data_IF_684367638466
#
_entry.id   IF_684367638466
#
_cell.length_a   1.000
_cell.length_b   1.000
_cell.length_c   1.000
_cell.angle_alpha   90.00
_cell.angle_beta   90.00
_cell.angle_gamma   90.00
#
_symmetry.space_group_name_H-M   'P 1'
#
loop_
_entity.id
_entity.type
_entity.pdbx_description
1 polymer ?
#
# COMPACT_ATOMS: atom_id res chain seq x y z
N UNK A 1 19.73 -14.64 14.71
CA UNK A 1 18.99 -15.17 13.46
C UNK A 1 19.53 -14.57 12.79
N UNK A 2 20.09 -15.87 11.96
CA UNK A 2 20.80 -15.29 10.14
C UNK A 2 20.32 -14.80 9.56
N UNK A 3 21.27 -13.96 8.53
CA UNK A 3 20.89 -12.97 7.79
C UNK A 3 19.78 -13.73 6.35
N UNK A 4 20.25 -14.69 6.27
CA UNK A 4 19.09 -15.37 5.46
C UNK A 4 17.66 -15.59 5.66
N UNK A 5 17.56 -16.28 7.47
CA UNK A 5 16.58 -15.67 7.65
C UNK A 5 15.26 -14.32 7.46
N UNK A 6 16.19 -13.40 7.70
CA UNK A 6 15.77 -12.10 7.48
C UNK A 6 14.65 -11.97 6.36
N UNK A 7 15.99 -12.05 5.31
CA UNK A 7 15.68 -11.64 3.84
C UNK A 7 14.86 -12.78 2.88
N UNK A 8 14.69 -13.73 3.28
CA UNK A 8 13.90 -15.17 2.94
C UNK A 8 12.55 -15.15 3.29
N UNK A 9 12.29 -14.59 4.68
CA UNK A 9 10.72 -14.75 5.49
C UNK A 9 9.94 -14.35 4.26
N UNK A 10 8.49 -14.28 3.88
CA UNK A 10 7.94 -13.04 3.09
C UNK A 10 7.53 -12.59 3.95
N UNK A 11 7.41 -11.07 3.48
CA UNK A 11 6.67 -10.15 4.88
C UNK A 11 8.18 -9.78 5.51
N UNK A 12 9.00 -10.74 6.65
CA UNK A 12 9.90 -10.39 7.85
C UNK A 12 10.46 -9.35 6.99
N UNK A 13 10.83 -8.89 5.78
CA UNK A 13 12.02 -8.04 5.34
C UNK A 13 11.36 -6.63 5.18
N UNK A 14 10.07 -6.47 5.09
CA UNK A 14 8.70 -5.22 5.23
C UNK A 14 8.71 -4.89 6.12
N UNK A 15 8.41 -5.72 7.25
CA UNK A 15 8.23 -5.60 8.37
C UNK A 15 9.19 -5.03 9.35
N UNK A 16 10.76 -5.41 8.89
CA UNK A 16 11.89 -4.84 9.75
C UNK A 16 12.21 -4.01 9.64
N UNK A 17 12.30 -3.46 7.86
CA UNK A 17 13.01 -2.37 7.48
C UNK A 17 12.45 -1.18 6.96
N UNK A 18 10.75 -1.17 7.09
CA UNK A 18 9.34 -0.19 7.10
C UNK A 18 9.12 0.21 8.02
N UNK A 19 9.09 -0.89 9.01
CA UNK A 19 7.73 -0.78 10.00
C UNK A 19 8.65 -1.19 11.53
N UNK A 20 9.50 -0.45 11.67
CA UNK A 20 9.98 -0.44 13.17
C UNK A 20 9.49 -0.81 14.26
N UNK A 21 8.23 0.16 14.46
CA UNK A 21 7.43 0.01 15.66
C UNK A 21 6.87 -0.30 15.74
N UNK A 22 6.22 -1.02 17.22
CA UNK A 22 4.75 -1.33 16.51
C UNK A 22 3.95 -0.95 16.49
N UNK A 23 3.52 -0.01 16.81
CA UNK A 23 2.15 1.15 16.29
C UNK A 23 2.19 1.42 14.73
N UNK A 24 2.93 1.33 14.11
CA UNK A 24 3.38 1.06 12.57
C UNK A 24 2.96 0.04 11.80
N UNK A 25 3.09 -1.28 12.55
CA UNK A 25 2.75 -2.72 12.45
C UNK A 25 1.55 -2.49 12.30
N UNK A 26 0.86 -2.54 13.42
CA UNK A 26 -0.33 -2.35 14.05
C UNK A 26 -1.42 -1.56 12.80
N UNK A 27 -0.53 -0.46 12.42
CA UNK A 27 -1.15 0.82 11.37
C UNK A 27 -1.47 -0.20 9.92
N UNK A 28 -0.02 -0.55 9.48
CA UNK A 28 -0.16 -1.26 8.82
C UNK A 28 -1.10 -2.33 8.17
N UNK A 29 -1.39 -3.26 9.24
CA UNK A 29 -2.90 -3.86 9.80
C UNK A 29 -3.76 -3.44 8.72
N UNK A 30 -4.17 -2.73 9.72
CA UNK A 30 -5.50 -1.85 9.78
C UNK A 30 -5.62 -1.52 9.05
N UNK A 31 -4.86 -0.57 8.26
CA UNK A 31 -5.01 0.19 6.57
C UNK A 31 -5.02 -0.76 5.58
N UNK A 32 -4.48 -1.65 5.88
CA UNK A 32 -4.04 -2.48 4.14
C UNK A 32 -4.48 -3.89 4.45
N UNK A 33 -3.68 -5.16 5.03
CA UNK A 33 -4.30 -6.13 4.57
C UNK A 33 -6.02 -6.43 5.07
N UNK A 34 -6.34 -6.02 6.56
CA UNK A 34 -7.74 -6.13 7.02
C UNK A 34 -8.28 -4.91 6.53
N UNK A 35 -8.35 -4.06 6.04
CA UNK A 35 -9.54 -3.15 5.36
C UNK A 35 -9.70 -3.70 4.03
N UNK A 36 -8.53 -4.27 3.00
CA UNK A 36 -8.99 -4.76 1.56
C UNK A 36 -9.97 -6.47 1.99
N UNK A 37 -9.32 -7.16 3.05
CA UNK A 37 -10.42 -8.10 3.24
C UNK A 37 -11.71 -7.89 3.56
N UNK A 38 -12.06 -7.10 4.66
CA UNK A 38 -13.37 -6.76 5.31
C UNK A 38 -13.84 -6.07 3.75
N UNK A 39 -13.51 -5.31 2.95
CA UNK A 39 -13.84 -4.99 1.85
C UNK A 39 -14.43 -5.93 0.88
N UNK A 40 -13.51 -6.87 1.04
CA UNK A 40 -13.79 -7.82 -0.13
C UNK A 40 -15.03 -8.90 0.63
N UNK A 41 -15.01 -9.34 1.98
CA UNK A 41 -16.08 -9.92 2.68
C UNK A 41 -17.35 -9.27 2.74
N UNK A 42 -17.46 -8.10 2.75
CA UNK A 42 -18.67 -7.08 2.53
C UNK A 42 -19.62 -7.15 1.14
N UNK A 43 -19.11 -7.28 0.30
CA UNK A 43 -19.65 -6.95 -0.89
C UNK A 43 -19.64 -8.71 -1.89
N UNK A 44 -18.68 -9.33 -1.28
CA UNK A 44 -18.87 -10.81 -2.15
C UNK A 44 -19.84 -11.82 -1.56
N UNK A 45 -20.56 -12.33 -2.14
CA UNK A 45 -21.31 -13.64 -2.04
C UNK A 45 -20.51 -15.02 -1.96
N UNK A 46 -19.38 -14.93 -2.19
CA UNK A 46 -18.53 -16.34 -1.95
C UNK A 46 -18.39 -16.74 -0.50
N UNK A 47 -17.73 -18.08 -0.21
CA UNK A 47 -17.85 -18.32 1.22
C UNK A 47 -16.04 -17.68 1.67
N UNK A 48 -16.81 -17.17 2.84
CA UNK A 48 -15.65 -16.44 3.55
C UNK A 48 -14.56 -17.37 3.74
N UNK A 49 -14.36 -18.62 4.51
CA UNK A 49 -13.40 -19.09 4.46
C UNK A 49 -12.15 -19.52 3.10
N UNK A 50 -13.10 -19.81 2.32
CA UNK A 50 -12.57 -19.53 1.31
C UNK A 50 -11.98 -18.83 0.92
N UNK A 51 -12.59 -17.40 1.13
CA UNK A 51 -11.97 -15.80 0.51
C UNK A 51 -10.69 -15.49 1.39
N UNK A 52 -11.01 -15.88 2.77
CA UNK A 52 -9.83 -15.92 3.63
C UNK A 52 -8.75 -16.63 3.97
N UNK A 53 -8.60 -17.71 2.91
CA UNK A 53 -7.45 -18.74 2.88
C UNK A 53 -6.67 -18.33 1.49
N UNK A 54 -7.29 -17.88 0.93
CA UNK A 54 -6.52 -17.48 -0.58
C UNK A 54 -6.33 -15.75 -0.72
N UNK A 55 -7.08 -15.23 0.40
CA UNK A 55 -6.52 -14.06 0.54
C UNK A 55 -4.72 -13.99 0.96
N UNK A 56 -4.75 -15.09 2.10
CA UNK A 56 -3.66 -15.00 2.77
C UNK A 56 -2.50 -15.69 1.87
N UNK A 57 -2.71 -16.35 1.18
CA UNK A 57 -2.06 -17.06 0.57
C UNK A 57 -1.43 -15.92 -0.51
N UNK A 58 -2.26 -15.37 -1.33
CA UNK A 58 -1.97 -14.13 -2.17
C UNK A 58 -1.49 -12.86 -1.59
N UNK A 59 -1.63 -12.70 -0.03
CA UNK A 59 -1.08 -12.09 0.72
C UNK A 59 0.70 -12.21 0.62
N UNK A 60 0.74 -13.55 0.61
CA UNK A 60 2.20 -14.43 1.01
C UNK A 60 3.05 -14.07 -0.54
N UNK A 61 2.09 -14.34 -1.48
CA UNK A 61 2.48 -14.58 -3.16
C UNK A 61 3.47 -12.74 -3.72
N UNK A 62 1.67 -11.76 -3.23
CA UNK A 62 2.51 -10.74 -3.33
C UNK A 62 3.43 -10.01 -2.62
N UNK A 63 3.88 -10.44 -1.10
CA UNK A 63 5.11 -9.88 -0.56
C UNK A 63 6.34 -10.84 -1.01
N UNK A 64 6.16 -11.51 -1.77
CA UNK A 64 7.59 -12.15 -2.14
C UNK A 64 8.03 -10.87 -3.57
N UNK A 65 7.34 -10.89 -4.04
CA UNK A 65 7.35 -9.99 -5.50
C UNK A 65 7.76 -8.74 -5.30
N UNK A 66 7.07 -8.15 -4.13
CA UNK A 66 7.05 -6.51 -3.68
C UNK A 66 8.49 -6.43 -2.76
N UNK A 67 8.62 -6.88 -2.00
CA UNK A 67 10.14 -7.58 -1.23
C UNK A 67 11.25 -6.88 -1.80
N UNK A 68 10.93 -7.57 -3.33
CA UNK A 68 12.30 -7.75 -4.15
C UNK A 68 12.73 -6.38 -4.31
N UNK A 69 11.75 -5.04 -4.89
CA UNK A 69 11.74 -4.34 -5.02
C UNK A 69 12.59 -3.15 -3.98
N UNK A 70 11.83 -3.87 -2.72
CA UNK A 70 12.46 -3.12 -1.48
C UNK A 70 14.23 -3.38 -1.14
N UNK A 71 14.39 -4.73 -1.70
CA UNK A 71 15.90 -5.05 -1.52
C UNK A 71 16.78 -4.25 -2.60
N UNK A 72 15.94 -4.08 -3.68
CA UNK A 72 16.83 -3.44 -4.79
C UNK A 72 16.94 -1.95 -4.49
N UNK A 73 15.87 -1.29 -3.91
CA UNK A 73 15.98 0.52 -3.24
C UNK A 73 17.19 0.27 -2.58
N UNK A 74 17.06 -0.49 -1.25
CA UNK A 74 17.62 -0.52 0.02
C UNK A 74 19.28 -1.09 0.51
N UNK A 75 19.63 -1.44 -1.00
CA UNK A 75 21.18 -2.04 -0.97
C UNK A 75 21.68 -1.54 -2.34
N UNK A 76 21.04 -1.55 -3.58
CA UNK A 76 21.47 -1.38 -4.83
C UNK A 76 21.36 0.10 -5.07
N UNK A 77 19.91 0.33 -5.67
CA UNK A 77 19.60 1.91 -5.68
C UNK A 77 20.01 2.94 -4.69
N UNK A 78 20.35 2.76 -3.01
CA UNK A 78 21.10 3.79 -2.90
C UNK A 78 22.73 4.43 -3.14
N UNK A 79 23.19 3.43 -3.71
CA UNK A 79 24.59 4.15 -4.50
C UNK A 79 24.47 5.09 -5.29
N UNK A 80 23.25 5.29 -5.58
CA UNK A 80 22.69 6.05 -7.27
C UNK A 80 22.57 7.50 -6.58
N UNK A 81 22.01 7.45 -5.12
CA UNK A 81 21.68 8.92 -3.97
C UNK A 81 22.28 9.69 -3.59
N UNK A 82 22.49 10.98 -3.72
CA UNK A 82 23.06 11.75 -2.87
C UNK A 82 23.49 11.70 -1.52
N UNK A 83 22.24 11.26 -0.87
CA UNK A 83 21.53 11.55 0.52
C UNK A 83 20.63 10.14 0.53
N UNK A 84 21.25 9.06 0.83
CA UNK A 84 20.31 7.96 0.47
C UNK A 84 20.04 7.75 2.02
N UNK A 85 18.68 7.53 2.15
CA UNK A 85 18.00 7.19 3.62
C UNK A 85 18.25 5.89 3.56
N UNK A 86 19.34 5.20 4.77
CA UNK A 86 19.30 4.06 5.07
C UNK A 86 18.62 3.53 6.20
N UNK A 87 17.76 2.19 5.63
CA UNK A 87 17.33 1.02 6.47
C UNK A 87 17.30 0.10 6.96
N UNK A 88 18.23 -0.28 6.19
CA UNK A 88 19.40 -1.06 7.36
C UNK A 88 20.77 -1.38 7.45
N UNK A 89 21.27 -1.62 8.60
CA UNK A 89 22.74 -1.50 9.13
C UNK A 89 23.87 -1.98 7.84
N UNK A 90 24.72 -1.13 7.57
CA UNK A 90 25.84 -1.46 6.37
C UNK A 90 26.15 -3.03 5.74
N UNK A 91 26.47 -3.57 7.15
CA UNK A 91 26.67 -4.93 7.04
C UNK A 91 25.64 -6.05 5.92
N UNK A 92 24.28 -5.68 6.51
CA UNK A 92 23.00 -6.21 5.79
C UNK A 92 22.86 -5.86 4.43
N UNK A 93 23.87 -4.31 4.22
CA UNK A 93 23.42 -4.08 2.72
C UNK A 93 24.47 -4.66 1.80
N UNK A 94 26.13 -5.10 2.44
CA UNK A 94 27.11 -5.73 1.74
C UNK A 94 26.22 -7.20 1.53
N UNK A 95 25.33 -7.73 2.52
CA UNK A 95 25.22 -9.30 2.39
C UNK A 95 24.13 -9.71 1.09
N UNK A 96 22.96 -8.46 1.12
CA UNK A 96 22.38 -8.32 -0.21
C UNK A 96 22.83 -8.00 -1.67
N UNK A 97 24.01 -7.33 -1.37
CA UNK A 97 24.48 -6.61 -2.50
C UNK A 97 24.97 -8.01 -3.12
N UNK A 98 25.93 -8.31 -2.38
CA UNK A 98 26.43 -9.83 -2.62
C UNK A 98 25.46 -11.01 -3.25
N UNK A 99 24.15 -11.14 -2.25
CA UNK A 99 23.39 -12.37 -2.72
C UNK A 99 21.97 -11.86 -3.67
N UNK A 100 21.65 -10.54 -3.95
CA UNK A 100 20.69 -9.67 -4.63
C UNK A 100 20.37 -11.07 -5.77
N UNK A 101 20.79 -11.70 -6.50
CA UNK A 101 20.87 -12.41 -7.54
C UNK A 101 19.64 -13.55 -7.14
N UNK A 102 20.21 -14.29 -6.09
CA UNK A 102 19.75 -15.43 -5.32
C UNK A 102 18.84 -15.03 -4.46
N UNK A 103 18.83 -13.98 -3.84
CA UNK A 103 17.29 -13.98 -2.92
C UNK A 103 16.36 -13.68 -3.53
N UNK A 104 16.67 -12.61 -4.49
CA UNK A 104 15.95 -12.68 -5.85
C UNK A 104 15.22 -13.82 -6.61
N UNK A 105 16.04 -14.67 -6.83
CA UNK A 105 15.32 -16.16 -7.49
C UNK A 105 14.27 -16.94 -6.62
N UNK A 106 15.15 -17.15 -5.55
CA UNK A 106 14.28 -17.68 -4.26
C UNK A 106 12.84 -17.07 -3.73
N UNK A 107 12.84 -15.78 -4.35
CA UNK A 107 11.55 -15.10 -3.52
C UNK A 107 10.70 -15.19 -4.93
N UNK A 108 10.96 -15.53 -6.71
CA UNK A 108 10.61 -15.36 -7.12
C UNK A 108 9.86 -17.35 -7.87
N UNK A 109 11.05 -18.35 -7.15
CA UNK A 109 10.61 -19.75 -6.70
C UNK A 109 9.39 -19.76 -6.27
N UNK A 110 9.36 -19.28 -4.89
CA UNK A 110 8.52 -19.19 -3.22
C UNK A 110 7.34 -18.44 -4.03
N UNK A 111 7.16 -17.66 -4.40
CA UNK A 111 6.07 -16.94 -5.53
C UNK A 111 5.51 -17.34 -6.29
N UNK A 112 6.25 -18.05 -7.07
CA UNK A 112 5.62 -18.96 -8.04
C UNK A 112 4.89 -20.37 -7.59
N UNK A 113 5.38 -20.63 -6.77
CA UNK A 113 4.77 -21.50 -5.80
C UNK A 113 3.58 -21.36 -5.32
N UNK A 114 3.32 -20.08 -4.87
CA UNK A 114 2.30 -19.77 -4.28
C UNK A 114 0.90 -19.35 -5.34
N UNK A 115 1.85 -18.68 -6.14
CA UNK A 115 1.11 -18.65 -7.58
C UNK A 115 0.62 -20.06 -8.00
N UNK A 116 1.01 -20.92 -8.36
CA UNK A 116 0.52 -22.55 -8.00
C UNK A 116 -0.41 -22.82 -7.32
N UNK A 117 -0.63 -22.60 -5.88
CA UNK A 117 -1.37 -23.25 -5.55
C UNK A 117 -2.67 -22.17 -5.36
N UNK A 118 -2.42 -21.20 -5.40
CA UNK A 118 -3.96 -20.03 -6.12
C UNK A 118 -4.79 -20.36 -7.24
N UNK A 119 -3.83 -21.24 -7.89
CA UNK A 119 -4.59 -21.65 -9.44
C UNK A 119 -5.64 -22.90 -9.14
N UNK A 120 -4.83 -23.52 -8.61
CA UNK A 120 -5.76 -24.90 -8.04
C UNK A 120 -6.73 -24.35 -7.37
N UNK A 121 -6.86 -23.27 -6.54
CA UNK A 121 -7.95 -23.26 -6.07
C UNK A 121 -9.26 -22.74 -6.47
N UNK A 122 -10.33 -22.66 -6.21
CA UNK A 122 -11.88 -22.53 -7.26
C UNK A 122 -11.88 -20.83 -6.88
N UNK A 123 -10.53 -20.16 -7.60
CA UNK A 123 -10.72 -18.70 -8.36
C UNK A 123 -10.82 -18.32 -9.84
N UNK A 124 -11.96 -17.74 -10.82
CA UNK A 124 -12.07 -17.27 -11.65
C UNK A 124 -11.05 -17.13 -12.67
N UNK A 125 -9.83 -18.31 -13.53
CA UNK A 125 -8.97 -17.87 -14.65
C UNK A 125 -8.89 -16.74 -15.18
N UNK A 126 -10.01 -15.68 -15.40
CA UNK A 126 -9.73 -14.06 -15.42
C UNK A 126 -9.26 -13.71 -14.33
N UNK A 127 -10.19 -13.84 -13.04
CA UNK A 127 -9.33 -13.52 -11.92
C UNK A 127 -8.02 -13.57 -11.33
N UNK A 128 -7.69 -15.08 -12.01
CA UNK A 128 -6.09 -15.32 -11.70
C UNK A 128 -5.55 -14.49 -12.66
N UNK A 129 -5.92 -14.52 -14.06
CA UNK A 129 -5.20 -13.75 -14.48
C UNK A 129 -4.58 -11.94 -14.46
N UNK A 130 -5.98 -11.45 -14.09
CA UNK A 130 -5.83 -10.41 -13.51
C UNK A 130 -4.91 -10.06 -12.20
N UNK A 131 -5.12 -10.63 -11.35
CA UNK A 131 -4.17 -11.14 -10.24
C UNK A 131 -2.43 -10.79 -10.90
N UNK A 132 -2.32 -11.75 -11.68
CA UNK A 132 -0.90 -12.25 -12.43
C UNK A 132 -0.62 -10.86 -12.64
N UNK A 133 -1.44 -10.35 -13.79
CA UNK A 133 -1.13 -8.97 -14.18
C UNK A 133 -0.65 -7.79 -13.16
N UNK A 134 -1.72 -7.36 -12.07
CA UNK A 134 -1.28 -6.72 -10.85
C UNK A 134 -0.07 -6.41 -9.87
N UNK A 135 0.29 -8.22 -10.69
CA UNK A 135 1.59 -8.60 -9.91
C UNK A 135 3.07 -8.20 -10.55
N UNK A 136 2.54 -8.31 -12.05
CA UNK A 136 3.53 -8.18 -12.85
C UNK A 136 3.72 -6.59 -12.62
N UNK A 137 2.39 -5.62 -12.76
CA UNK A 137 2.36 -4.21 -12.91
C UNK A 137 2.95 -3.73 -11.55
N UNK A 138 2.61 -4.63 -10.54
CA UNK A 138 3.03 -4.03 -9.15
C UNK A 138 4.97 -4.07 -9.41
N UNK A 139 5.43 -4.64 -9.59
CA UNK A 139 6.66 -5.17 -10.13
C UNK A 139 7.46 -4.28 -10.77
N UNK A 140 6.84 -3.57 -11.68
CA UNK A 140 7.19 -2.75 -13.43
C UNK A 140 6.97 -1.29 -12.42
N UNK A 141 6.31 -1.28 -11.96
CA UNK A 141 6.25 0.25 -11.16
C UNK A 141 7.07 0.27 -10.00
N UNK A 142 7.27 -0.56 -9.04
CA UNK A 142 8.47 -0.43 -8.18
C UNK A 142 9.78 -0.28 -8.60
N UNK A 143 10.11 -0.82 -10.10
CA UNK A 143 11.07 -0.59 -10.64
C UNK A 143 11.44 1.07 -10.77
N UNK A 144 10.42 1.20 -12.02
CA UNK A 144 10.12 2.59 -11.97
C UNK A 144 10.22 3.74 -11.52
N UNK A 145 9.50 3.55 -9.90
CA UNK A 145 9.93 4.09 -8.57
C UNK A 145 10.90 4.36 -8.46
N UNK A 146 12.27 3.10 -8.25
CA UNK A 146 13.17 2.89 -7.97
C UNK A 146 14.12 3.90 -9.43
N UNK A 147 13.91 3.69 -10.39
CA UNK A 147 14.69 4.43 -11.55
C UNK A 147 14.20 5.90 -11.75
N UNK A 148 13.10 6.58 -11.99
CA UNK A 148 12.43 7.58 -11.84
C UNK A 148 12.59 8.58 -10.59
N UNK A 149 13.62 9.60 -10.80
CA UNK A 149 13.90 10.39 -9.76
C UNK A 149 13.16 11.83 -9.63
N UNK A 150 12.67 11.95 -10.77
CA UNK A 150 11.88 13.43 -11.02
C UNK A 150 10.83 13.40 -10.47
N UNK A 151 9.82 14.60 -10.98
CA UNK A 151 8.42 14.60 -10.51
C UNK A 151 7.23 13.53 -10.90
N UNK A 152 7.92 12.88 -12.06
CA UNK A 152 7.29 11.56 -12.52
C UNK A 152 6.98 11.05 -11.52
N UNK A 153 8.11 10.56 -10.51
CA UNK A 153 8.40 9.83 -9.24
C UNK A 153 6.80 10.02 -8.60
N UNK A 154 6.22 10.57 -8.22
CA UNK A 154 4.82 10.97 -7.75
C UNK A 154 3.75 9.74 -8.44
N UNK A 155 3.77 9.91 -10.33
CA UNK A 155 3.17 9.36 -10.86
C UNK A 155 3.30 7.35 -10.49
N UNK A 156 4.45 7.08 -10.53
CA UNK A 156 5.27 5.97 -10.27
C UNK A 156 4.54 5.22 -8.88
N UNK A 157 4.45 6.48 -8.09
CA UNK A 157 4.04 5.63 -6.67
C UNK A 157 2.40 5.63 -6.53
N UNK A 158 1.77 6.57 -7.20
CA UNK A 158 0.42 6.28 -7.56
C UNK A 158 -0.29 5.00 -7.67
N UNK A 159 0.55 4.52 -9.16
CA UNK A 159 0.50 3.45 -9.87
C UNK A 159 1.04 2.50 -8.93
N UNK A 160 2.04 2.26 -8.24
CA UNK A 160 2.34 1.18 -7.42
C UNK A 160 1.44 1.22 -6.27
N UNK A 161 1.26 2.28 -5.43
CA UNK A 161 -0.01 1.97 -5.09
C UNK A 161 -0.94 1.79 -5.40
N UNK A 162 -1.65 2.22 -6.46
CA UNK A 162 -3.19 1.41 -6.94
C UNK A 162 -2.74 0.18 -6.94
N UNK A 163 -1.90 -0.87 -7.53
CA UNK A 163 -1.81 -2.05 -7.79
C UNK A 163 -1.63 -3.08 -6.69
N UNK A 164 -0.88 -2.38 -5.65
CA UNK A 164 -1.05 -2.56 -4.56
C UNK A 164 -2.41 -2.97 -3.91
N UNK A 165 -3.30 -2.50 -4.18
CA UNK A 165 -5.11 -1.84 -3.12
C UNK A 165 -5.51 -2.73 -4.04
N UNK A 166 -5.66 -3.10 -5.37
CA UNK A 166 -6.49 -3.82 -6.79
C UNK A 166 -6.14 -4.99 -6.48
N UNK A 167 -4.85 -5.71 -6.20
CA UNK A 167 -4.70 -6.85 -6.54
C UNK A 167 -5.72 -8.05 -5.88
N UNK A 168 -6.04 -8.15 -4.44
CA UNK A 168 -6.85 -8.58 -4.14
C UNK A 168 -8.20 -8.76 -4.68
N UNK A 169 -9.07 -7.43 -4.28
CA UNK A 169 -9.99 -7.10 -5.49
C UNK A 169 -10.11 -8.57 -6.65
N UNK A 170 -9.12 -8.24 -7.22
CA UNK A 170 -9.27 -8.48 -8.65
C UNK A 170 -8.79 -10.34 -8.51
N UNK A 171 -8.12 -10.89 -7.79
CA UNK A 171 -8.56 -12.39 -7.25
C UNK A 171 -9.79 -12.95 -7.07
N UNK A 172 -10.49 -12.00 -5.94
CA UNK A 172 -11.38 -12.27 -5.49
C UNK A 172 -13.08 -12.42 -5.71
N UNK A 173 -13.24 -11.08 -6.43
CA UNK A 173 -14.52 -10.78 -7.07
C UNK A 173 -14.67 -10.89 -8.43
N UNK A 174 -14.81 -12.12 -8.73
CA UNK A 174 -15.22 -12.26 -10.35
C UNK A 174 -16.62 -11.34 -10.60
N UNK A 175 -17.36 -11.12 -9.82
CA UNK A 175 -19.01 -10.05 -10.08
C UNK A 175 -18.46 -8.54 -10.35
N UNK A 176 -18.55 -8.29 -12.02
CA UNK A 176 -18.42 -7.03 -12.13
C UNK A 176 -18.52 -6.07 -11.27
N UNK A 177 -20.13 -5.96 -10.91
CA UNK A 177 -20.09 -4.72 -10.27
C UNK A 177 -19.77 -4.50 -8.62
N UNK A 178 -19.51 -5.43 -8.02
CA UNK A 178 -18.92 -5.77 -7.17
C UNK A 178 -17.54 -5.59 -6.64
N UNK A 179 -16.71 -6.17 -7.93
CA UNK A 179 -14.91 -5.96 -8.43
C UNK A 179 -15.05 -4.21 -8.05
N UNK A 180 -15.81 -3.74 -9.20
CA UNK A 180 -16.05 -2.32 -9.64
C UNK A 180 -16.67 -1.43 -8.21
N UNK A 181 -17.43 -1.83 -7.73
CA UNK A 181 -17.38 -1.12 -6.23
C UNK A 181 -16.65 -1.21 -5.29
N UNK A 182 -15.34 -1.93 -5.34
CA UNK A 182 -14.84 -2.22 -4.43
C UNK A 182 -13.51 -1.01 -5.28
N UNK A 183 -13.16 -1.42 -6.23
CA UNK A 183 -12.07 -0.79 -6.47
C UNK A 183 -11.83 0.57 -6.83
N UNK A 184 -13.32 0.97 -6.80
CA UNK A 184 -13.20 2.87 -6.91
C UNK A 184 -13.66 2.92 -5.23
N UNK A 185 -14.23 2.71 -4.38
CA UNK A 185 -13.73 2.68 -2.69
C UNK A 185 -12.53 2.28 -2.06
N UNK A 186 -12.16 1.45 -2.89
CA UNK A 186 -10.48 1.90 -2.75
C UNK A 186 -9.48 2.46 -2.97
N UNK A 187 -9.83 2.90 -4.47
CA UNK A 187 -9.17 4.07 -4.69
C UNK A 187 -9.62 5.28 -4.68
N UNK A 188 -10.27 5.73 -4.11
CA UNK A 188 -10.70 6.54 -3.54
C UNK A 188 -10.45 7.39 -2.10
N UNK A 189 -10.82 5.97 -1.45
CA UNK A 189 -10.18 5.99 0.10
C UNK A 189 -8.35 5.61 0.36
N UNK A 190 -7.97 5.11 -0.63
CA UNK A 190 -6.75 5.20 -0.33
C UNK A 190 -5.33 5.45 -1.08
N UNK A 191 -5.02 4.99 -2.50
CA UNK A 191 -4.42 5.64 -3.70
C UNK A 191 -4.50 6.99 -3.86
N UNK A 192 -5.46 7.78 -4.07
CA UNK A 192 -5.52 8.77 -4.35
C UNK A 192 -5.57 10.03 -3.41
N UNK A 193 -5.83 9.92 -1.78
CA UNK A 193 -5.51 10.80 -0.92
C UNK A 193 -3.95 10.42 -0.25
N UNK A 194 -2.99 9.51 -0.64
CA UNK A 194 -1.76 9.32 -0.35
C UNK A 194 -1.13 9.72 -1.30
N UNK A 195 -1.44 9.35 -3.00
CA UNK A 195 -0.61 10.25 -3.61
C UNK A 195 -0.37 11.80 -3.88
N UNK A 196 -1.51 12.55 -3.16
CA UNK A 196 -1.84 13.75 -2.91
C UNK A 196 -0.91 13.96 -1.69
N UNK A 197 -0.55 13.14 -0.55
CA UNK A 197 0.51 13.85 0.54
C UNK A 197 1.94 13.15 0.05
N UNK A 198 1.97 12.65 -1.26
CA UNK A 198 2.89 12.35 -1.42
C UNK A 198 3.66 13.06 -2.35
N UNK A 199 2.80 13.76 -3.12
CA UNK A 199 3.00 14.86 -3.79
C UNK A 199 3.97 16.10 -2.98
N UNK A 200 2.97 16.22 -1.76
CA UNK A 200 3.87 17.28 -1.23
C UNK A 200 4.95 17.46 -0.39
N UNK A 201 5.94 16.38 -0.99
CA UNK A 201 7.13 16.66 -0.43
C UNK A 201 7.86 17.57 -0.91
N UNK A 202 8.46 18.19 -0.12
CA UNK A 202 9.52 19.06 -0.41
C UNK A 202 10.30 18.85 -1.32
N UNK A 203 10.54 17.67 -1.73
CA UNK A 203 11.66 16.98 -2.83
C UNK A 203 11.16 17.21 -4.45
N UNK A 204 9.80 17.85 -4.48
CA UNK A 204 8.93 17.99 -5.84
C UNK A 204 8.42 19.13 -5.93
N UNK A 205 8.55 20.15 -5.04
CA UNK A 205 8.44 21.30 -5.31
C UNK A 205 7.11 22.00 -5.52
N UNK A 206 6.00 21.10 -5.12
CA UNK A 206 4.41 21.53 -5.17
C UNK A 206 3.72 22.00 -4.65
N UNK A 207 4.41 23.60 -4.40
CA UNK A 207 3.99 24.74 -3.59
C UNK A 207 2.85 24.93 -3.47
N UNK A 208 1.75 25.02 -4.53
CA UNK A 208 0.37 25.43 -4.35
C UNK A 208 -0.55 24.37 -3.88
N UNK A 209 -0.05 22.97 -4.28
CA UNK A 209 -0.97 22.14 -3.84
C UNK A 209 -0.22 21.72 -1.73
N UNK A 210 0.90 22.17 -1.42
CA UNK A 210 0.85 22.17 -0.22
C UNK A 210 0.25 23.33 0.51
N UNK A 211 -0.08 24.17 -0.23
CA UNK A 211 -0.95 25.39 0.58
C UNK A 211 -2.36 24.89 0.80
N UNK A 212 -3.07 23.77 0.02
CA UNK A 212 -4.15 23.55 -0.24
C UNK A 212 -4.29 22.61 0.77
N UNK A 213 -2.97 21.54 0.81
CA UNK A 213 -3.33 20.53 1.97
C UNK A 213 -3.03 20.97 3.53
N UNK A 214 -1.97 21.95 3.33
CA UNK A 214 -1.90 22.35 5.04
C UNK A 214 -0.74 21.05 5.64
N UNK A 215 -1.20 20.99 6.30
CA UNK A 215 -1.00 20.03 7.98
C UNK A 215 -1.72 18.88 7.17
N UNK A 216 -0.95 17.69 6.98
CA UNK A 216 -1.37 16.33 6.59
C UNK A 216 -2.66 15.40 7.26
N UNK A 217 -2.86 16.26 8.74
CA UNK A 217 -3.65 15.28 10.06
C UNK A 217 -4.76 15.77 9.56
N UNK A 218 -4.99 17.12 9.43
CA UNK A 218 -6.17 18.27 9.11
C UNK A 218 -6.72 17.66 7.86
N UNK A 219 -5.60 17.44 6.92
CA UNK A 219 -6.08 17.30 5.42
C UNK A 219 -6.90 15.90 5.37
N UNK A 220 -6.18 14.92 6.19
CA UNK A 220 -6.66 13.36 6.12
C UNK A 220 -8.36 13.55 6.49
N UNK A 221 -8.36 14.27 7.89
CA UNK A 221 -9.55 14.23 8.76
C UNK A 221 -10.69 14.83 7.46
N UNK A 222 -10.56 16.07 6.89
CA UNK A 222 -11.16 17.07 6.01
C UNK A 222 -11.36 15.97 4.74
N UNK A 223 -10.66 14.91 4.11
CA UNK A 223 -10.57 14.64 2.78
C UNK A 223 -11.93 13.37 3.45
N UNK A 224 -11.81 13.18 4.14
CA UNK A 224 -12.69 11.76 4.64
C UNK A 224 -14.09 11.88 5.22
N UNK A 225 -13.60 12.78 5.64
CA UNK A 225 -15.41 13.86 6.04
C UNK A 225 -16.35 14.06 4.41
N UNK A 226 -15.25 14.75 3.39
CA UNK A 226 -16.03 15.20 2.31
C UNK A 226 -16.36 13.98 1.87
N UNK A 227 -15.35 12.93 1.28
CA UNK A 227 -16.13 11.87 0.86
C UNK A 227 -17.04 10.97 1.61
N UNK A 228 -17.10 10.97 2.65
CA UNK A 228 -18.63 10.50 3.25
C UNK A 228 -19.84 11.68 2.97
N UNK A 229 -19.30 13.03 3.18
CA UNK A 229 -20.55 13.64 2.80
C UNK A 229 -21.20 13.56 1.20
N UNK A 230 -20.14 12.91 0.79
CA UNK A 230 -20.36 12.85 -0.75
C UNK A 230 -20.98 11.72 -1.04
N UNK A 231 -20.85 10.89 -0.42
CA UNK A 231 -20.80 8.66 -0.64
C UNK A 231 -22.29 8.97 0.28
N UNK A 232 -22.76 10.01 1.59
CA UNK A 232 -24.28 9.92 1.41
C UNK A 232 -25.45 11.04 0.68
N UNK A 233 -24.74 11.54 0.30
CA UNK A 233 -25.60 12.03 -0.73
C UNK A 233 -25.93 10.85 -1.64
N UNK A 234 -24.86 10.71 -2.65
CA UNK A 234 -24.89 9.71 -3.41
C UNK A 234 -26.04 8.37 -3.15
N UNK A 235 -25.99 7.60 -2.00
CA UNK A 235 -26.21 6.99 -1.50
C UNK A 235 -28.02 7.65 -1.37
N UNK A 236 -28.14 8.68 -0.71
CA UNK A 236 -29.73 8.79 -0.63
C UNK A 236 -30.63 9.18 -1.73
N UNK A 237 -29.45 9.57 -3.20
CA UNK A 237 -30.30 9.77 -4.53
C UNK A 237 -30.41 8.07 -5.25
N UNK A 238 -29.54 7.16 -4.94
CA UNK A 238 -29.36 6.01 -5.64
C UNK A 238 -29.08 4.46 -5.13
N UNK A 239 -29.24 4.46 -3.71
CA UNK A 239 -28.47 3.31 -2.75
C UNK A 239 -27.81 1.87 -3.93
N UNK A 240 -27.07 2.61 -4.70
CA UNK A 240 -26.23 1.69 -5.27
C UNK A 240 -25.06 1.01 -4.46
N UNK A 241 -24.91 -0.56 -4.83
CA UNK A 241 -23.56 -1.31 -4.02
C UNK A 241 -22.72 -0.11 -3.68
N UNK A 242 -21.98 0.44 -4.89
CA UNK A 242 -21.20 1.54 -5.21
C UNK A 242 -21.13 2.74 -4.06
N UNK A 243 -22.49 3.88 -3.91
CA UNK A 243 -22.74 4.30 -2.67
C UNK A 243 -22.29 3.53 -1.53
N UNK A 244 -22.68 2.73 -0.85
CA UNK A 244 -22.78 1.75 0.01
C UNK A 244 -21.33 1.49 0.55
N UNK A 245 -20.78 1.05 -0.93
CA UNK A 245 -19.10 0.28 -0.31
C UNK A 245 -18.28 1.88 0.04
N UNK A 246 -18.42 2.82 -0.85
CA UNK A 246 -17.71 3.63 -0.84
C UNK A 246 -18.29 4.39 0.81
N UNK A 247 -18.93 4.93 1.17
CA UNK A 247 -19.69 5.21 2.18
C UNK A 247 -18.85 4.36 3.87
N UNK A 248 -19.06 3.00 3.64
CA UNK A 248 -18.41 2.14 4.36
C UNK A 248 -17.01 2.29 4.72
N UNK A 249 -16.30 1.99 3.42
CA UNK A 249 -14.77 1.91 3.38
C UNK A 249 -14.48 3.73 3.92
N UNK A 250 -15.40 4.67 3.69
CA UNK A 250 -14.85 5.77 4.13
C UNK A 250 -15.09 6.55 5.24
N UNK A 251 -16.05 5.94 6.23
CA UNK A 251 -16.44 6.15 7.67
C UNK A 251 -15.30 5.02 8.16
N UNK A 252 -14.43 3.98 7.63
CA UNK A 252 -13.84 2.94 8.06
C UNK A 252 -12.34 3.59 8.85
N UNK A 253 -11.43 4.27 7.18
CA UNK A 253 -10.65 5.80 7.22
C UNK A 253 -11.35 6.44 8.26
N UNK A 254 -11.75 7.23 8.06
CA UNK A 254 -12.60 8.62 8.76
C UNK A 254 -12.10 8.23 10.14
N UNK A 255 -12.60 7.49 11.28
CA UNK A 255 -12.76 6.80 11.94
C UNK A 255 -10.88 6.61 12.86
N UNK A 256 -10.40 5.65 11.89
CA UNK A 256 -8.77 5.24 11.76
C UNK A 256 -8.52 6.61 11.97
N UNK A 257 -8.20 7.58 10.94
CA UNK A 257 -7.92 8.81 11.52
C UNK A 257 -8.20 9.96 12.55
N UNK A 258 -9.50 9.71 12.59
CA UNK A 258 -10.01 10.57 14.27
C UNK A 258 -9.13 10.06 15.21
N UNK A 259 -9.16 8.79 15.37
CA UNK A 259 -8.19 8.58 16.33
C UNK A 259 -7.07 8.51 16.80
N UNK A 260 -5.91 8.17 15.29
CA UNK A 260 -4.98 8.83 15.32
C UNK A 260 -4.80 10.47 15.62
N UNK A 261 -5.33 11.28 14.64
CA UNK A 261 -5.53 12.33 15.40
C UNK A 261 -5.65 12.77 16.85
N UNK A 262 -6.87 12.45 17.48
CA UNK A 262 -7.03 12.06 18.97
C UNK A 262 -5.74 11.84 19.91
N UNK A 263 -5.49 10.48 19.72
CA UNK A 263 -4.02 10.41 20.01
C UNK A 263 -3.14 11.66 19.97
N UNK A 264 -2.46 11.99 19.12
CA UNK A 264 -1.59 13.13 19.16
C UNK A 264 -1.60 13.97 20.08
N UNK A 265 -3.33 14.54 19.72
CA UNK A 265 -3.79 16.03 20.36
C UNK A 265 -3.64 15.82 21.57
N UNK A 266 -4.02 14.54 22.28
CA UNK A 266 -4.18 13.99 24.05
C UNK A 266 -2.72 13.61 24.31
N UNK A 267 -1.22 13.80 23.50
CA UNK A 267 0.22 12.97 23.82
C UNK A 267 -0.28 12.00 24.34
N UNK A 268 -0.89 11.09 23.77
CA UNK A 268 -0.84 9.55 23.97
C UNK A 268 -0.31 8.63 22.50
N UNK A 269 0.34 9.72 21.80
CA UNK A 269 1.39 9.54 20.61
C UNK A 269 2.11 10.12 19.97
N UNK A 270 3.11 10.14 20.21
CA UNK A 270 3.93 11.49 19.58
C UNK A 270 4.59 11.05 18.13
N UNK A 271 3.99 11.93 17.22
CA UNK A 271 4.42 11.64 15.82
C UNK A 271 6.16 11.95 15.16
N UNK A 272 6.61 11.32 14.17
CA UNK A 272 7.98 11.08 14.02
C UNK A 272 7.67 12.47 12.96
N UNK A 273 8.73 13.76 13.45
CA UNK A 273 8.67 14.77 12.08
C UNK A 273 9.56 14.20 11.25
N UNK A 274 9.03 14.45 10.19
CA UNK A 274 9.53 13.82 8.76
C UNK A 274 9.95 15.05 7.88
N UNK A 275 11.42 15.38 8.23
CA UNK A 275 11.98 16.33 7.73
C UNK A 275 11.64 16.34 6.00
N UNK A 276 10.77 15.60 5.41
CA UNK A 276 10.73 15.07 4.27
C UNK A 276 9.52 15.84 4.18
N UNK A 277 8.96 16.39 4.81
CA UNK A 277 7.53 17.37 4.70
C UNK A 277 7.72 18.86 5.51
N UNK A 278 8.57 19.05 5.97
CA UNK A 278 9.11 20.21 7.05
C UNK A 278 9.40 21.64 5.62
N UNK A 279 8.63 22.24 5.52
CA UNK A 279 8.80 23.10 4.29
C UNK A 279 9.51 24.33 5.13
N UNK A 280 9.88 24.38 6.28
CA UNK A 280 10.35 25.65 7.15
C UNK A 280 11.75 26.46 6.99
N UNK A 281 12.51 25.52 6.60
CA UNK A 281 14.11 25.40 5.91
C UNK A 281 13.97 26.43 4.30
N UNK A 282 12.56 26.21 3.58
CA UNK A 282 12.44 26.72 2.51
C UNK A 282 11.05 27.64 2.76
N UNK A 283 11.69 29.05 3.00
CA UNK A 283 11.19 30.14 3.33
C UNK A 283 10.57 30.27 2.01
N UNK A 284 10.00 30.52 1.35
CA UNK A 284 9.17 31.36 -0.24
C UNK A 284 9.27 32.79 -0.19
#
# INVERSE_FOLDING_TARGET
>A
MSFWLKFLLPGYYYFYSRLPRKSEQISWIIVFPALVLVGILLVSDANALHIIITYIIANFCWLNFYEIGYLENDAITIKLEKDPTLRIPQKEILFVQKNFNKLTLIRIITGAGLLTLIYILPVSKISFLMFTMALAGARLFFFLHNKIRSRFNVLTYHLLSTTKFFAFPLLLLPNHEQLVSLLIALYLSFPLPRTVEHAVKIRYKFVSLKKIVGDLDTFRLKYYFALIAFALVFYFFSDTLLARTVLVISLYYFFYRLVGFLMVRYGAYKRSKFKSHDWTEHKL
#
